data_IF_360642613009
#
_entry.id   IF_360642613009
#
_cell.length_a   1.000
_cell.length_b   1.000
_cell.length_c   1.000
_cell.angle_alpha   90.00
_cell.angle_beta   90.00
_cell.angle_gamma   90.00
#
_symmetry.space_group_name_H-M   'P 1'
#
loop_
_entity.id
_entity.type
_entity.pdbx_description
1 polymer ?
#
# COMPACT_ATOMS: atom_id res chain seq x y z
N UNK A 1 -1.83 -19.82 -17.85
CA UNK A 1 -1.79 -18.91 -17.17
C UNK A 1 -2.74 -17.52 -16.83
N UNK A 2 -2.22 -17.14 -15.92
CA UNK A 2 -3.22 -16.18 -15.64
C UNK A 2 -2.81 -15.01 -16.51
N UNK A 3 -3.65 -14.19 -17.35
CA UNK A 3 -3.47 -13.15 -18.70
C UNK A 3 -3.02 -11.70 -17.81
N UNK A 4 -1.91 -11.30 -17.87
CA UNK A 4 -1.88 -9.95 -17.03
C UNK A 4 -2.35 -8.76 -17.53
N UNK A 5 -3.05 -8.87 -18.84
CA UNK A 5 -3.98 -7.88 -19.49
C UNK A 5 -5.41 -7.57 -18.27
N UNK A 6 -5.45 -8.76 -18.61
CA UNK A 6 -6.74 -8.97 -17.65
C UNK A 6 -6.74 -8.71 -16.05
N UNK A 7 -5.75 -8.89 -15.63
CA UNK A 7 -5.43 -8.74 -14.12
C UNK A 7 -4.83 -7.37 -13.72
N UNK A 8 -4.67 -6.53 -15.08
CA UNK A 8 -4.16 -4.78 -14.84
C UNK A 8 -5.97 -4.42 -15.18
N UNK A 9 -6.52 -5.00 -16.10
CA UNK A 9 -7.77 -4.34 -16.32
C UNK A 9 -9.00 -4.57 -14.95
N UNK A 10 -8.77 -5.40 -14.59
CA UNK A 10 -9.45 -6.12 -13.20
C UNK A 10 -8.98 -4.84 -11.98
N UNK A 11 -7.70 -4.33 -12.38
CA UNK A 11 -7.41 -3.75 -11.22
C UNK A 11 -8.08 -1.85 -11.62
N UNK A 12 -7.66 -1.49 -12.56
CA UNK A 12 -8.16 -0.24 -13.02
C UNK A 12 -9.93 -0.15 -13.09
N UNK A 13 -10.57 -1.49 -13.12
CA UNK A 13 -11.84 -1.59 -13.15
C UNK A 13 -12.36 -1.28 -11.46
N UNK A 14 -11.79 -1.34 -10.66
CA UNK A 14 -11.68 -1.94 -9.57
C UNK A 14 -11.66 0.02 -8.82
N UNK A 15 -13.02 0.90 -8.42
CA UNK A 15 -13.68 1.56 -8.17
C UNK A 15 -12.88 1.78 -6.31
N UNK A 16 -12.36 0.63 -6.07
CA UNK A 16 -12.45 0.64 -4.64
C UNK A 16 -11.32 1.11 -4.17
N UNK A 17 -10.28 0.80 -5.12
CA UNK A 17 -8.98 1.38 -5.23
C UNK A 17 -8.37 2.57 -5.36
N UNK A 18 -9.44 3.55 -5.66
CA UNK A 18 -8.78 4.40 -5.66
C UNK A 18 -10.20 5.68 -5.46
N UNK A 19 -11.15 5.50 -5.00
CA UNK A 19 -12.53 6.40 -4.60
C UNK A 19 -12.36 7.51 -3.57
N UNK A 20 -11.10 7.20 -2.86
CA UNK A 20 -11.01 8.07 -1.65
C UNK A 20 -9.62 9.00 -2.12
N UNK A 21 -9.28 8.64 -3.22
CA UNK A 21 -7.64 9.65 -3.90
C UNK A 21 -7.93 10.40 -4.79
N UNK A 22 -6.83 11.39 -4.87
CA UNK A 22 -6.83 12.04 -6.19
C UNK A 22 -6.43 11.15 -7.41
N UNK A 23 -6.79 11.43 -8.74
CA UNK A 23 -6.30 11.05 -9.74
C UNK A 23 -4.35 10.80 -9.85
N UNK A 24 -3.98 11.73 -9.32
CA UNK A 24 -2.02 11.41 -9.00
C UNK A 24 -2.15 10.67 -8.63
N UNK A 25 -2.57 10.20 -7.15
CA UNK A 25 -2.47 9.24 -6.06
C UNK A 25 -3.06 8.19 -6.31
N UNK A 26 -4.22 7.95 -7.30
CA UNK A 26 -4.47 6.89 -7.83
C UNK A 26 -3.93 6.03 -8.82
N UNK A 27 -3.39 7.08 -9.70
CA UNK A 27 -2.59 6.24 -10.55
C UNK A 27 -1.06 6.01 -10.06
N UNK A 28 -0.10 6.52 -9.15
CA UNK A 28 0.73 6.24 -7.99
C UNK A 28 0.58 4.62 -7.72
N UNK A 29 -0.74 4.31 -6.80
CA UNK A 29 -1.21 3.18 -6.11
C UNK A 29 -1.72 2.27 -7.69
N UNK A 30 -2.08 2.41 -8.72
CA UNK A 30 -2.39 1.69 -9.63
C UNK A 30 -1.30 1.05 -10.27
N UNK A 31 -0.16 2.01 -10.71
CA UNK A 31 1.44 1.70 -10.93
C UNK A 31 2.14 0.64 -10.45
N UNK A 32 1.86 0.73 -8.93
CA UNK A 32 2.39 0.06 -7.75
C UNK A 32 1.69 -1.37 -7.94
N UNK A 33 0.68 -1.10 -8.14
CA UNK A 33 -0.37 -2.72 -8.22
C UNK A 33 0.15 -3.22 -9.37
N UNK A 34 0.16 -2.62 -10.68
CA UNK A 34 0.39 -3.55 -11.81
C UNK A 34 1.70 -4.13 -11.55
N UNK A 35 3.08 -3.30 -11.50
CA UNK A 35 4.49 -3.77 -11.13
C UNK A 35 4.17 -5.29 -10.19
N UNK A 36 3.08 -4.93 -9.48
CA UNK A 36 3.22 -5.99 -8.36
C UNK A 36 2.43 -7.57 -8.79
N UNK A 37 1.25 -7.05 -9.17
CA UNK A 37 0.83 -7.93 -10.15
C UNK A 37 1.37 -8.76 -11.47
N UNK A 38 2.85 -8.25 -12.32
CA UNK A 38 3.64 -9.01 -13.12
C UNK A 38 4.42 -9.49 -12.09
N UNK A 39 4.67 -9.53 -11.04
CA UNK A 39 5.63 -10.36 -10.19
C UNK A 39 5.23 -11.44 -9.67
N UNK A 40 3.87 -11.60 -9.37
CA UNK A 40 3.22 -12.10 -8.93
C UNK A 40 2.72 -13.61 -10.32
N UNK A 41 2.46 -12.71 -11.55
CA UNK A 41 2.44 -13.54 -12.64
C UNK A 41 3.69 -14.42 -12.72
N UNK A 42 4.81 -14.15 -12.71
CA UNK A 42 6.16 -14.40 -13.04
C UNK A 42 6.76 -15.27 -12.45
N UNK A 43 6.16 -15.34 -10.77
CA UNK A 43 6.37 -16.25 -9.51
C UNK A 43 5.60 -17.35 -9.33
N UNK A 44 4.51 -17.42 -9.89
CA UNK A 44 3.60 -18.39 -9.29
C UNK A 44 3.49 -19.19 -10.26
N UNK A 45 3.68 -20.59 -9.56
CA UNK A 45 3.94 -21.69 -10.18
C UNK A 45 2.48 -22.29 -10.27
N UNK A 46 1.52 -21.91 -9.46
CA UNK A 46 -0.32 -22.41 -9.18
C UNK A 46 -1.29 -21.34 -9.00
N UNK A 47 -2.45 -22.01 -10.29
CA UNK A 47 -3.13 -20.78 -9.78
C UNK A 47 -3.89 -20.40 -8.39
N UNK A 48 -3.99 -21.28 -7.84
CA UNK A 48 -4.37 -21.24 -6.34
C UNK A 48 -4.07 -20.33 -5.20
N UNK A 49 -2.40 -20.21 -5.06
CA UNK A 49 -1.61 -19.42 -4.65
C UNK A 49 -1.68 -17.82 -5.57
N UNK A 50 -1.48 -18.11 -6.79
CA UNK A 50 -1.55 -16.67 -7.42
C UNK A 50 -3.16 -16.06 -7.19
N UNK A 51 -4.14 -16.84 -7.23
CA UNK A 51 -5.55 -16.32 -7.28
C UNK A 51 -5.71 -15.52 -5.55
N UNK A 52 -4.96 -15.96 -4.65
CA UNK A 52 -5.15 -15.46 -3.24
C UNK A 52 -3.99 -14.75 -3.32
N UNK A 53 -2.49 -14.54 -3.53
CA UNK A 53 -2.04 -13.73 -3.66
C UNK A 53 -2.75 -12.26 -4.01
N UNK A 54 -3.22 -12.44 -5.65
CA UNK A 54 -3.21 -11.20 -6.12
C UNK A 54 -5.10 -10.59 -5.26
N UNK A 55 -5.91 -11.19 -4.55
CA UNK A 55 -6.78 -10.93 -3.90
C UNK A 55 -6.22 -10.28 -2.48
N UNK A 56 -5.24 -10.72 -1.85
CA UNK A 56 -4.26 -10.21 -1.07
C UNK A 56 -3.76 -8.81 -1.10
N UNK A 57 -3.24 -8.67 -2.69
CA UNK A 57 -2.67 -7.40 -3.21
C UNK A 57 -3.83 -6.41 -3.22
N UNK A 58 -4.99 -6.57 -3.46
CA UNK A 58 -6.04 -5.81 -3.50
C UNK A 58 -6.37 -5.13 -2.82
N UNK A 59 -6.34 -5.83 -1.27
CA UNK A 59 -6.97 -5.85 -0.02
C UNK A 59 -5.59 -4.87 0.08
N UNK A 60 -4.77 -4.55 0.01
CA UNK A 60 -3.28 -3.85 0.67
C UNK A 60 -3.72 -2.80 -0.27
N UNK A 61 -3.76 -2.48 -1.57
CA UNK A 61 -4.44 -1.54 -2.36
C UNK A 61 -5.86 -0.66 -1.70
N UNK A 62 -6.81 -1.05 -1.42
CA UNK A 62 -7.62 -0.78 -0.40
C UNK A 62 -7.55 -0.24 0.64
N UNK A 63 -6.78 -0.74 1.70
CA UNK A 63 -6.18 -0.05 3.16
C UNK A 63 -5.86 0.90 2.77
N UNK A 64 -4.49 1.33 1.64
CA UNK A 64 -3.82 2.60 1.01
C UNK A 64 -4.66 3.36 1.28
N UNK A 65 -5.79 3.08 -0.05
CA UNK A 65 -6.57 4.50 -0.34
C UNK A 65 -7.40 4.74 0.96
N UNK A 66 -8.30 3.47 1.43
CA UNK A 66 -8.72 3.68 2.68
C UNK A 66 -8.33 4.78 3.44
N UNK A 67 -7.28 4.27 4.05
CA UNK A 67 -6.12 4.62 5.20
C UNK A 67 -5.77 6.32 4.51
N UNK A 68 -5.67 6.64 3.30
CA UNK A 68 -4.87 7.88 2.51
C UNK A 68 -6.02 9.00 3.19
N UNK A 69 -7.51 8.78 2.37
CA UNK A 69 -8.19 9.49 2.43
C UNK A 69 -9.35 9.69 3.27
N UNK A 70 -9.14 9.59 4.32
CA UNK A 70 -9.64 9.53 5.51
C UNK A 70 -8.96 9.41 6.84
N UNK A 71 -8.01 9.40 7.13
CA UNK A 71 -6.96 9.52 8.45
C UNK A 71 -7.49 10.58 8.86
N UNK A 72 -7.47 11.95 7.95
CA UNK A 72 -8.25 13.17 8.47
C UNK A 72 -9.26 13.30 9.48
N UNK A 73 -10.07 12.15 9.30
CA UNK A 73 -11.44 12.21 10.03
C UNK A 73 -11.38 10.97 11.31
N UNK A 74 -10.25 10.32 10.99
CA UNK A 74 -10.26 9.24 12.10
C UNK A 74 -9.33 10.12 13.41
N UNK A 75 -9.78 9.02 14.88
CA UNK A 75 -8.51 8.88 15.93
C UNK A 75 -7.54 8.47 16.07
N UNK A 76 -6.50 8.53 16.96
CA UNK A 76 -5.47 7.90 16.66
C UNK A 76 -5.90 6.62 17.16
N UNK A 77 -7.11 5.83 17.72
CA UNK A 77 -7.37 4.57 17.88
C UNK A 77 -7.68 4.42 16.19
N UNK A 78 -8.76 4.85 15.63
CA UNK A 78 -9.18 4.27 14.79
C UNK A 78 -7.62 3.78 13.57
N UNK A 79 -7.03 5.13 13.70
CA UNK A 79 -5.72 4.91 12.74
C UNK A 79 -5.34 3.88 12.87
N UNK A 80 -4.49 3.44 14.04
CA UNK A 80 -4.10 2.10 14.22
C UNK A 80 -4.91 0.83 14.33
N UNK A 81 -5.73 0.98 14.61
CA UNK A 81 -6.95 -0.15 13.83
C UNK A 81 -6.57 -0.65 12.73
N UNK A 82 -6.87 0.79 11.82
CA UNK A 82 -6.83 0.68 10.71
C UNK A 82 -5.29 0.09 9.60
N UNK A 83 -4.08 0.19 10.47
CA UNK A 83 -2.61 0.64 10.52
C UNK A 83 -2.33 -1.37 10.63
N UNK A 84 -2.85 -1.35 11.48
CA UNK A 84 -2.88 -2.96 11.96
C UNK A 84 -3.50 -4.02 10.82
N UNK A 85 -5.13 -3.92 10.58
CA UNK A 85 -5.53 -4.53 9.71
C UNK A 85 -4.43 -4.36 7.90
N UNK A 86 -4.03 -3.53 8.03
CA UNK A 86 -2.98 -3.03 6.51
C UNK A 86 -1.56 -4.23 7.07
N UNK A 87 -1.09 -4.26 8.37
CA UNK A 87 -0.31 -4.88 8.70
C UNK A 87 -0.84 -5.89 8.17
N UNK A 88 -1.74 -7.26 8.22
CA UNK A 88 -2.05 -8.44 7.94
C UNK A 88 -2.56 -8.56 6.93
N UNK A 89 -3.03 -7.83 5.54
CA UNK A 89 -3.13 -7.77 4.68
C UNK A 89 -1.86 -7.82 3.80
N UNK A 90 -0.90 -7.47 4.30
CA UNK A 90 0.20 -6.97 3.64
C UNK A 90 0.76 -8.55 4.05
N UNK A 91 1.11 -8.68 5.18
CA UNK A 91 1.56 -10.04 5.52
C UNK A 91 1.16 -11.60 4.63
N UNK A 92 -0.70 -11.18 4.20
CA UNK A 92 -1.14 -12.30 4.04
C UNK A 92 -0.74 -12.02 1.84
N UNK A 93 -0.29 -11.06 1.58
CA UNK A 93 0.48 -10.84 0.38
C UNK A 93 1.73 -11.32 0.65
N UNK A 94 2.54 -11.35 1.31
CA UNK A 94 3.86 -11.99 2.11
C UNK A 94 5.09 -10.88 1.85
N UNK A 95 4.51 -9.59 2.45
CA UNK A 95 5.02 -8.54 3.52
C UNK A 95 4.81 -8.39 4.56
N UNK A 96 6.04 -8.38 5.08
CA UNK A 96 5.82 -8.21 7.14
C UNK A 96 6.41 -6.91 7.15
N UNK A 97 5.48 -6.30 7.75
CA UNK A 97 5.58 -5.13 8.28
C UNK A 97 5.56 -5.31 9.79
N UNK A 98 6.53 -4.73 10.54
CA UNK A 98 7.10 -4.51 11.86
C UNK A 98 6.26 -3.66 12.65
N UNK A 99 5.68 -4.19 13.62
CA UNK A 99 5.01 -3.18 14.63
C UNK A 99 5.75 -1.88 14.89
N UNK A 100 7.17 -1.97 15.46
CA UNK A 100 8.09 -0.25 15.10
C UNK A 100 7.77 -0.18 14.17
N UNK A 101 8.02 -0.41 12.58
CA UNK A 101 7.89 0.57 11.26
C UNK A 101 6.13 1.29 11.71
N UNK A 102 5.23 0.33 11.71
CA UNK A 102 3.80 0.80 11.99
C UNK A 102 3.88 2.17 12.95
N UNK A 103 5.06 2.42 14.50
CA UNK A 103 4.60 3.11 14.89
C UNK A 103 5.75 4.29 14.67
N UNK A 104 6.66 4.40 14.11
CA UNK A 104 7.43 5.25 13.19
C UNK A 104 6.60 5.76 12.31
N UNK A 105 5.90 5.24 11.11
CA UNK A 105 4.45 5.83 10.56
C UNK A 105 3.70 6.98 11.06
N UNK A 106 3.17 6.13 12.39
CA UNK A 106 2.04 6.70 13.40
C UNK A 106 2.63 8.31 13.68
N UNK A 107 4.05 8.25 14.17
CA UNK A 107 4.89 9.72 14.25
C UNK A 107 5.07 10.80 13.25
N UNK A 108 4.56 10.39 11.82
CA UNK A 108 4.91 11.54 10.66
C UNK A 108 3.57 11.74 9.93
N UNK A 109 2.90 10.63 9.68
CA UNK A 109 1.94 10.36 8.99
C UNK A 109 0.71 11.68 9.02
N UNK A 110 0.80 12.25 10.27
CA UNK A 110 -0.05 13.10 10.74
C UNK A 110 0.86 14.75 9.83
N UNK A 111 1.30 14.76 9.38
CA UNK A 111 1.93 15.78 8.49
C UNK A 111 1.86 15.75 7.07
N UNK A 112 1.92 14.84 6.53
CA UNK A 112 2.07 14.22 5.08
C UNK A 112 0.89 14.72 4.23
N UNK A 113 1.01 15.17 3.28
CA UNK A 113 -0.09 15.26 2.29
C UNK A 113 -0.49 13.85 1.61
N UNK A 114 -1.51 14.04 1.05
CA UNK A 114 -2.60 12.38 0.53
C UNK A 114 -1.54 11.69 -0.22
N UNK A 115 -0.90 12.53 -1.66
CA UNK A 115 0.14 11.96 -2.09
C UNK A 115 1.33 11.53 -1.41
N UNK A 116 1.94 12.43 -0.42
CA UNK A 116 3.54 12.16 0.66
C UNK A 116 2.90 10.39 1.19
N UNK A 117 1.87 10.57 1.93
CA UNK A 117 1.12 9.35 2.66
C UNK A 117 1.12 8.04 1.81
N UNK A 118 0.63 8.35 0.58
CA UNK A 118 0.65 6.99 -0.27
C UNK A 118 2.06 6.24 -0.55
N UNK A 119 2.94 7.46 -0.91
CA UNK A 119 4.42 6.79 -1.02
C UNK A 119 4.81 6.49 0.38
N UNK A 120 4.39 7.14 1.67
CA UNK A 120 5.27 6.49 2.73
C UNK A 120 4.50 5.53 2.92
N UNK A 121 2.94 4.87 2.75
CA UNK A 121 2.73 3.39 2.71
C UNK A 121 3.21 2.41 1.97
N UNK A 122 3.62 2.99 0.82
CA UNK A 122 4.32 2.07 0.14
C UNK A 122 5.42 2.10 0.00
N UNK A 123 6.42 2.21 0.91
CA UNK A 123 7.86 2.55 1.66
C UNK A 123 7.80 1.72 2.36
N UNK A 124 6.74 1.76 3.46
CA UNK A 124 6.54 0.24 4.31
C UNK A 124 6.29 -0.72 3.65
N UNK A 125 5.96 -0.90 2.69
CA UNK A 125 5.49 -2.06 1.75
C UNK A 125 7.06 -2.60 1.76
N UNK A 126 7.58 -1.75 0.60
CA UNK A 126 9.26 -1.95 0.38
C UNK A 126 10.29 -2.42 1.22
N UNK A 127 9.91 -1.89 3.28
CA UNK A 127 11.22 -2.09 3.79
C UNK A 127 11.82 -0.86 3.80
N UNK A 128 11.26 0.16 3.30
CA UNK A 128 12.27 1.51 2.71
C UNK A 128 12.04 2.56 3.83
N UNK A 129 10.97 2.18 4.94
CA UNK A 129 10.98 3.99 5.31
C UNK A 129 12.33 4.36 5.79
N UNK A 130 12.18 5.99 5.39
CA UNK A 130 13.52 6.82 5.69
C UNK A 130 13.50 6.63 7.37
N UNK A 131 14.73 6.36 7.57
CA UNK A 131 15.48 6.25 9.11
C UNK A 131 15.45 8.30 9.82
N UNK A 132 14.38 8.19 10.80
CA UNK A 132 13.74 8.98 11.62
C UNK A 132 15.16 10.11 10.86
N UNK A 133 14.26 11.05 10.05
CA UNK A 133 14.69 12.70 10.25
C UNK A 133 16.61 12.92 10.25
N UNK A 134 17.79 11.96 9.75
CA UNK A 134 18.93 12.47 9.78
C UNK A 134 20.03 13.07 8.29
N UNK A 135 19.50 13.22 7.57
CA UNK A 135 19.82 13.27 6.08
C UNK A 135 19.37 15.02 5.37
N UNK A 136 18.34 15.32 6.12
CA UNK A 136 17.90 16.78 5.10
C UNK A 136 19.10 17.67 5.64
N UNK A 137 20.67 17.47 6.35
CA UNK A 137 21.18 18.24 6.75
C UNK A 137 23.17 18.28 5.97
N UNK A 138 23.00 17.16 5.26
CA UNK A 138 23.75 17.54 4.14
C UNK A 138 23.67 17.40 2.71
N UNK A 139 23.55 18.56 2.54
CA UNK A 139 22.98 19.46 1.41
C UNK A 139 23.11 20.56 0.67
N UNK A 140 23.81 21.12 1.65
CA UNK A 140 24.22 22.85 1.65
C UNK A 140 26.27 22.87 1.80
#
# INVERSE_FOLDING_TARGET
>A
MADIELLIEQLYEDIALRDELTDEEADTLLRWGEAQAEQLVAASTDAATFDARFAALRTVMKHINKFTGKRAKMDAAAQRLQLKQFMQAAQEFGITITPQQIEMYLQQHATLSHHDNVHAMLALLAGDLPKAHDDMLKGY
#
